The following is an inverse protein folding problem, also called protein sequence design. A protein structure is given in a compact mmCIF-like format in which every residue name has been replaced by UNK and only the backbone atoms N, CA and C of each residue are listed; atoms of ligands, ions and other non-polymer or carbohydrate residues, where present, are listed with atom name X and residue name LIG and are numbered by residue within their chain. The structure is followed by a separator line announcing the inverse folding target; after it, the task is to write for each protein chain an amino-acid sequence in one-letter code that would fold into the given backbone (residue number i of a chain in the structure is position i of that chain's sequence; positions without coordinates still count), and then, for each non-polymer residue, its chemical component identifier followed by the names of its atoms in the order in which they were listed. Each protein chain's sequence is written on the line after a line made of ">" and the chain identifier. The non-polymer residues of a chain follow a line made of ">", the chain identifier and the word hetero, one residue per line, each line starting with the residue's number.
data_IF_909081339797
#
_entry.id   IF_909081339797
#
_cell.length_a   1.000
_cell.length_b   1.000
_cell.length_c   1.000
_cell.angle_alpha   90.00
_cell.angle_beta   90.00
_cell.angle_gamma   90.00
#
_symmetry.space_group_name_H-M   'P 1'
#
loop_
_entity.id
_entity.type
_entity.pdbx_description
1 polymer ?
#
# COMPACT_ATOMS: atom_id res chain seq x y z
N UNK A 1 -20.18 16.97 23.10
CA UNK A 1 -19.45 16.78 22.05
C UNK A 1 -20.30 16.94 20.99
N UNK A 2 -19.64 18.61 20.17
CA UNK A 2 -20.35 18.26 18.17
C UNK A 2 -19.51 17.55 17.77
N UNK A 3 -20.39 16.75 16.63
CA UNK A 3 -19.38 16.17 15.60
C UNK A 3 -19.50 16.31 14.36
N UNK A 4 -18.56 17.42 13.69
CA UNK A 4 -18.55 17.73 12.36
C UNK A 4 -18.59 17.02 11.62
N UNK A 5 -20.16 16.70 10.44
CA UNK A 5 -20.09 15.82 9.21
C UNK A 5 -19.79 16.43 8.35
N UNK A 6 -19.12 15.56 7.48
CA UNK A 6 -18.69 15.89 5.90
C UNK A 6 -20.24 16.72 5.34
N UNK A 7 -19.85 17.66 4.32
CA UNK A 7 -20.98 18.33 3.56
C UNK A 7 -21.17 17.59 2.44
N UNK A 8 -20.13 16.19 1.77
CA UNK A 8 -20.28 16.03 0.40
C UNK A 8 -20.27 14.36 0.60
N UNK A 9 -20.70 13.27 0.10
CA UNK A 9 -20.14 11.96 0.17
C UNK A 9 -19.18 11.80 -0.71
N UNK A 10 -18.52 10.44 0.26
CA UNK A 10 -17.26 9.99 -0.12
C UNK A 10 -17.76 9.10 -1.48
N UNK A 11 -16.48 9.81 -2.04
CA UNK A 11 -16.44 8.84 -3.59
C UNK A 11 -16.43 7.39 -3.55
N UNK A 12 -16.50 6.64 -2.63
CA UNK A 12 -17.48 5.09 -3.02
C UNK A 12 -18.99 5.14 -3.53
N UNK A 13 -19.48 6.03 -2.27
CA UNK A 13 -21.07 6.55 -2.40
C UNK A 13 -21.37 7.10 -3.55
N UNK A 14 -20.10 8.15 -4.56
CA UNK A 14 -20.70 8.89 -5.63
C UNK A 14 -20.24 7.56 -6.43
N UNK A 15 -19.50 6.61 -6.28
CA UNK A 15 -18.91 5.42 -7.74
C UNK A 15 -20.85 4.77 -7.31
N UNK A 16 -21.04 4.14 -6.51
CA UNK A 16 -22.06 3.16 -6.46
C UNK A 16 -23.15 3.90 -7.11
N UNK A 17 -23.79 5.05 -6.65
CA UNK A 17 -24.67 6.01 -6.96
C UNK A 17 -24.64 6.74 -8.58
N UNK A 18 -23.31 6.21 -9.33
CA UNK A 18 -22.85 6.72 -11.09
C UNK A 18 -23.04 8.06 -10.48
N UNK A 19 -22.83 8.95 -10.05
CA UNK A 19 -22.74 10.25 -9.89
C UNK A 19 -21.55 10.61 -9.86
N UNK A 20 -20.21 9.68 -9.75
CA UNK A 20 -19.16 9.84 -9.70
C UNK A 20 -18.27 10.46 -11.22
N UNK A 21 -17.93 11.68 -11.40
CA UNK A 21 -17.56 12.30 -12.43
C UNK A 21 -15.91 12.16 -12.63
N UNK A 22 -15.20 11.66 -13.57
CA UNK A 22 -14.31 11.38 -13.51
C UNK A 22 -13.74 12.58 -13.84
N UNK A 23 -12.73 13.37 -12.94
CA UNK A 23 -12.17 14.49 -12.66
C UNK A 23 -10.94 14.64 -13.51
N UNK A 24 -10.54 13.18 -14.41
CA UNK A 24 -9.36 13.70 -15.50
C UNK A 24 -9.54 14.01 -16.52
N UNK A 25 -10.44 13.77 -16.74
CA UNK A 25 -10.60 15.06 -18.40
C UNK A 25 -11.07 16.57 -18.52
N UNK A 26 -10.62 17.38 -17.15
CA UNK A 26 -10.81 18.59 -16.93
C UNK A 26 -9.65 19.18 -16.67
N UNK A 27 -8.33 18.65 -17.15
CA UNK A 27 -7.01 19.47 -17.00
C UNK A 27 -7.17 19.98 -18.58
N UNK A 28 -7.98 19.83 -19.77
CA UNK A 28 -7.52 20.40 -20.75
C UNK A 28 -7.79 21.42 -21.22
N UNK A 29 -8.89 22.16 -20.43
CA UNK A 29 -9.53 23.79 -20.83
C UNK A 29 -9.54 24.66 -19.86
N UNK A 30 -8.71 24.65 -18.96
CA UNK A 30 -7.90 25.81 -18.15
C UNK A 30 -6.44 26.50 -18.39
N UNK A 31 -5.67 26.11 -19.03
CA UNK A 31 -4.62 26.63 -19.65
C UNK A 31 -4.66 27.60 -20.68
N UNK A 32 -5.52 28.71 -20.77
CA UNK A 32 -5.72 29.98 -21.42
C UNK A 32 -5.90 31.24 -20.43
N UNK A 33 -5.03 31.20 -19.67
CA UNK A 33 -5.44 32.84 -18.67
C UNK A 33 -3.61 32.89 -17.92
N UNK A 34 -2.90 33.90 -18.34
CA UNK A 34 -1.73 34.03 -17.24
C UNK A 34 -0.31 33.35 -18.17
N UNK A 35 0.17 33.80 -18.92
CA UNK A 35 0.99 35.08 -19.37
C UNK A 35 1.76 35.31 -18.37
N UNK A 36 2.86 35.30 -17.82
CA UNK A 36 4.39 36.12 -18.60
C UNK A 36 5.45 35.29 -17.72
N UNK A 37 6.32 35.27 -18.71
CA UNK A 37 7.73 35.47 -18.14
C UNK A 37 8.39 34.45 -17.85
N UNK A 38 9.40 33.34 -18.52
CA UNK A 38 10.69 33.29 -18.10
C UNK A 38 11.05 32.14 -19.29
N UNK A 39 11.78 32.45 -20.64
CA UNK A 39 13.12 32.78 -21.24
C UNK A 39 13.79 31.23 -21.14
N UNK A 40 14.61 31.22 -22.20
CA UNK A 40 15.47 30.32 -23.17
C UNK A 40 16.24 29.20 -22.66
N UNK A 41 16.49 28.32 -23.34
CA UNK A 41 17.14 28.48 -24.22
C UNK A 41 17.45 26.90 -24.76
N UNK A 42 17.24 26.92 -26.59
CA UNK A 42 17.68 25.68 -27.08
C UNK A 42 17.69 24.36 -27.21
N UNK A 43 17.04 22.94 -28.01
CA UNK A 43 18.03 22.72 -28.78
C UNK A 43 16.99 21.80 -29.35
N UNK A 44 17.51 21.46 -31.20
CA UNK A 44 16.46 20.53 -32.02
C UNK A 44 16.29 18.97 -31.24
N UNK A 45 15.18 18.56 -31.90
CA UNK A 45 14.81 17.46 -32.92
C UNK A 45 15.42 16.22 -33.32
N UNK A 46 15.01 15.52 -34.35
CA UNK A 46 14.24 14.40 -33.84
C UNK A 46 14.66 12.82 -34.50
N UNK A 47 14.03 11.65 -34.18
CA UNK A 47 14.86 10.39 -34.46
C UNK A 47 13.37 9.07 -34.30
N UNK A 48 12.95 8.50 -35.32
CA UNK A 48 11.96 7.37 -35.21
C UNK A 48 12.94 5.97 -35.66
N UNK A 49 12.71 5.20 -35.25
CA UNK A 49 12.59 4.12 -35.51
C UNK A 49 12.86 2.63 -34.61
N UNK A 50 11.67 2.26 -33.99
CA UNK A 50 11.20 0.57 -33.61
C UNK A 50 12.25 -0.50 -34.61
N UNK A 51 12.03 -1.51 -34.38
CA UNK A 51 11.35 -2.42 -33.47
C UNK A 51 12.45 -3.78 -32.54
N UNK A 52 11.54 -4.31 -31.10
CA UNK A 52 11.43 -5.45 -31.05
C UNK A 52 11.65 -6.29 -29.54
N UNK A 53 10.82 -6.59 -28.81
CA UNK A 53 9.88 -7.55 -29.10
C UNK A 53 8.94 -7.78 -27.77
N UNK A 54 8.16 -8.76 -27.43
CA UNK A 54 7.67 -9.53 -26.12
C UNK A 54 6.91 -8.78 -25.42
N UNK A 55 5.33 -8.43 -25.72
CA UNK A 55 4.32 -9.56 -25.41
C UNK A 55 4.18 -9.88 -23.90
N UNK A 56 3.12 -9.29 -22.84
CA UNK A 56 2.07 -9.65 -22.30
C UNK A 56 0.96 -8.74 -21.97
N UNK A 57 0.20 -9.05 -22.58
CA UNK A 57 -1.44 -7.82 -21.72
C UNK A 57 -1.45 -8.68 -20.87
N UNK A 58 -2.14 -7.97 -20.12
CA UNK A 58 -2.31 -8.05 -18.47
C UNK A 58 -3.22 -6.70 -18.07
N UNK A 59 -4.24 -6.56 -18.17
CA UNK A 59 -5.36 -5.82 -17.49
C UNK A 59 -5.18 -5.21 -16.55
N UNK A 60 -4.58 -3.94 -16.32
CA UNK A 60 -4.51 -3.05 -15.14
C UNK A 60 -6.08 -2.59 -14.78
N UNK A 61 -7.08 -3.11 -14.44
CA UNK A 61 -7.93 -2.72 -14.16
C UNK A 61 -7.08 -1.70 -12.50
N UNK A 62 -8.09 -0.40 -13.11
CA UNK A 62 -7.35 0.87 -11.83
C UNK A 62 -8.62 0.62 -10.84
N UNK A 63 -7.47 -0.36 -9.94
CA UNK A 63 -7.89 -1.01 -8.51
C UNK A 63 -8.39 0.73 -7.76
N UNK A 64 -9.20 0.68 -7.23
CA UNK A 64 -9.78 1.78 -6.27
C UNK A 64 -8.92 2.24 -5.46
N UNK A 65 -7.86 3.00 -4.95
CA UNK A 65 -7.11 3.14 -3.94
C UNK A 65 -7.03 3.05 -2.85
N UNK A 66 -6.97 1.35 -2.68
CA UNK A 66 -6.93 1.02 -0.85
C UNK A 66 -5.65 2.03 -0.18
N UNK A 67 -5.96 2.57 0.54
CA UNK A 67 -5.41 3.32 1.34
C UNK A 67 -3.97 2.72 1.70
N UNK A 68 -3.14 3.98 1.20
CA UNK A 68 -1.44 2.82 1.06
C UNK A 68 -1.60 3.12 2.94
N UNK A 69 -1.82 1.99 3.30
CA UNK A 69 -1.24 1.78 4.84
C UNK A 69 -0.18 1.16 4.57
N UNK A 70 1.05 1.50 5.07
CA UNK A 70 2.32 1.37 5.39
C UNK A 70 2.77 -0.26 5.14
N UNK A 71 3.56 -0.36 4.62
CA UNK A 71 4.00 -2.14 4.73
C UNK A 71 4.13 -2.48 6.50
N UNK A 72 3.20 -3.59 6.49
CA UNK A 72 2.86 -4.04 7.98
C UNK A 72 3.69 -5.35 7.76
N UNK A 73 5.10 -5.57 8.27
CA UNK A 73 6.31 -6.31 8.28
C UNK A 73 6.45 -7.34 9.39
N UNK A 74 5.25 -7.07 10.83
CA UNK A 74 5.25 -7.43 11.77
C UNK A 74 3.72 -8.21 12.38
N UNK A 75 4.46 -9.07 12.45
CA UNK A 75 2.82 -9.77 12.48
C UNK A 75 2.41 -9.86 14.47
N UNK A 76 0.97 -9.67 14.97
CA UNK A 76 0.85 -10.00 15.76
C UNK A 76 0.01 -10.84 16.37
N UNK A 77 0.58 -11.73 16.95
CA UNK A 77 0.13 -12.82 18.17
C UNK A 77 -0.71 -12.65 19.33
N UNK A 78 -1.66 -13.50 19.05
CA UNK A 78 -2.87 -12.96 20.38
C UNK A 78 -2.82 -14.66 21.07
N UNK A 79 -3.82 -14.63 22.36
CA UNK A 79 -4.37 -16.01 23.21
C UNK A 79 -3.22 -16.97 22.83
N UNK A 80 -1.50 -16.74 23.17
CA UNK A 80 -0.60 -17.58 23.76
C UNK A 80 -0.55 -18.25 24.70
N UNK A 81 -0.27 -19.22 24.74
CA UNK A 81 -0.36 -19.90 26.32
C UNK A 81 0.67 -19.37 27.04
N UNK A 82 0.62 -19.38 28.60
CA UNK A 82 1.41 -18.66 29.65
C UNK A 82 2.49 -19.18 29.72
N UNK A 83 2.88 -20.39 29.13
CA UNK A 83 4.05 -21.26 29.79
C UNK A 83 4.91 -20.49 27.85
N UNK A 84 4.45 -20.10 27.19
CA UNK A 84 4.81 -19.14 25.95
C UNK A 84 5.57 -18.54 25.78
N UNK A 85 7.50 -18.66 25.34
CA UNK A 85 8.32 -17.47 25.35
C UNK A 85 8.77 -17.32 24.22
N UNK A 86 9.73 -16.31 24.27
CA UNK A 86 10.76 -15.55 23.04
C UNK A 86 11.45 -16.80 22.38
N UNK A 87 12.11 -17.78 22.75
CA UNK A 87 12.48 -18.56 22.32
C UNK A 87 11.64 -19.43 21.57
N UNK A 88 11.22 -20.08 22.24
CA UNK A 88 9.47 -21.04 21.51
C UNK A 88 9.03 -20.53 20.35
N UNK A 89 9.20 -18.99 19.93
CA UNK A 89 8.43 -18.46 19.10
C UNK A 89 9.77 -18.13 18.13
N UNK A 90 10.56 -17.72 18.25
CA UNK A 90 11.81 -17.60 17.45
C UNK A 90 11.75 -18.83 16.81
N UNK A 91 12.37 -20.51 17.64
CA UNK A 91 12.53 -21.60 16.47
C UNK A 91 11.22 -22.19 15.80
N UNK A 92 10.29 -21.72 15.98
CA UNK A 92 8.58 -21.61 15.17
C UNK A 92 8.75 -20.69 13.94
N UNK A 93 9.02 -19.50 14.05
CA UNK A 93 9.32 -18.29 13.12
C UNK A 93 10.22 -18.42 12.06
N UNK A 94 11.65 -19.08 13.29
CA UNK A 94 13.01 -19.17 12.39
C UNK A 94 13.36 -19.81 10.88
N UNK A 95 11.72 -20.52 10.59
CA UNK A 95 11.90 -21.56 9.68
C UNK A 95 11.34 -20.69 8.59
N UNK A 96 10.70 -19.55 8.55
CA UNK A 96 10.00 -18.94 7.85
C UNK A 96 11.25 -17.53 7.18
N UNK A 97 11.39 -17.60 6.25
CA UNK A 97 12.53 -16.58 5.49
C UNK A 97 12.42 -15.21 5.47
N UNK A 98 13.54 -14.36 6.32
CA UNK A 98 13.64 -13.08 6.78
C UNK A 98 12.69 -12.85 7.74
N UNK A 99 12.86 -13.90 8.94
CA UNK A 99 12.60 -13.62 10.32
C UNK A 99 13.53 -12.70 10.71
N UNK A 100 13.39 -11.77 12.10
CA UNK A 100 14.48 -11.03 12.42
C UNK A 100 14.48 -10.98 14.02
N UNK A 101 12.78 -10.90 14.58
CA UNK A 101 12.55 -10.89 16.35
C UNK A 101 11.63 -11.41 16.82
N UNK A 102 11.59 -11.80 17.59
CA UNK A 102 10.22 -11.79 18.38
C UNK A 102 9.84 -10.93 19.97
N UNK A 103 9.22 -9.91 20.08
CA UNK A 103 9.37 -9.06 21.67
C UNK A 103 7.68 -9.36 22.09
N UNK A 104 7.80 -10.15 22.86
CA UNK A 104 6.58 -10.43 24.31
C UNK A 104 6.17 -9.03 24.43
N UNK A 105 5.15 -9.09 24.57
CA UNK A 105 4.36 -7.61 25.37
C UNK A 105 4.70 -7.31 26.89
N UNK A 106 5.01 -6.63 27.06
CA UNK A 106 5.85 -6.35 28.56
C UNK A 106 3.84 -6.11 29.22
N UNK A 107 4.19 -7.27 30.55
CA UNK A 107 3.02 -7.45 31.44
C UNK A 107 1.55 -8.41 30.45
N UNK A 108 1.85 -8.91 29.40
CA UNK A 108 0.93 -9.73 28.70
C UNK A 108 1.82 -10.67 27.89
N UNK A 109 1.26 -11.54 28.83
CA UNK A 109 2.04 -13.05 28.13
C UNK A 109 1.57 -14.10 26.82
N UNK A 110 0.15 -13.26 26.96
CA UNK A 110 -1.46 -13.65 25.86
C UNK A 110 -0.43 -12.88 24.32
N UNK A 111 0.36 -12.12 23.93
CA UNK A 111 0.62 -11.23 23.17
C UNK A 111 2.10 -11.08 22.88
N UNK A 112 2.38 -11.18 21.40
CA UNK A 112 3.68 -11.03 20.90
C UNK A 112 3.77 -10.70 19.27
N UNK A 113 4.90 -9.82 19.33
CA UNK A 113 4.78 -9.37 18.39
C UNK A 113 5.99 -9.92 17.17
N UNK A 114 6.17 -10.23 15.91
CA UNK A 114 7.36 -10.79 15.27
C UNK A 114 7.52 -10.46 14.06
N UNK A 115 8.65 -9.55 14.12
CA UNK A 115 9.07 -9.25 13.40
C UNK A 115 9.28 -9.72 11.71
N UNK A 116 9.52 -9.46 10.49
CA UNK A 116 10.03 -10.08 9.33
C UNK A 116 10.71 -8.63 8.53
N UNK A 117 11.60 -8.80 7.38
CA UNK A 117 12.29 -8.29 6.82
C UNK A 117 11.33 -7.57 5.48
N UNK A 118 10.40 -8.04 5.22
CA UNK A 118 9.17 -7.23 4.62
C UNK A 118 7.85 -7.87 4.73
N UNK A 119 7.00 -7.26 4.63
CA UNK A 119 5.01 -7.66 4.23
C UNK A 119 4.94 -9.26 3.33
N UNK A 120 5.12 -9.10 2.79
CA UNK A 120 5.14 -10.24 1.89
C UNK A 120 6.02 -11.83 3.10
N UNK A 121 6.88 -11.63 3.14
CA UNK A 121 7.49 -12.71 4.50
C UNK A 121 6.56 -13.15 5.34
N UNK A 122 6.05 -11.88 5.98
CA UNK A 122 4.98 -11.59 6.64
C UNK A 122 3.90 -11.99 6.89
N UNK A 123 3.47 -11.93 5.64
CA UNK A 123 2.14 -12.52 5.18
C UNK A 123 1.91 -13.85 4.84
N UNK A 124 2.87 -14.42 4.56
CA UNK A 124 3.32 -15.50 4.27
C UNK A 124 3.58 -16.69 5.29
N UNK A 125 4.08 -16.31 6.39
CA UNK A 125 3.96 -16.86 7.98
C UNK A 125 2.70 -16.55 8.32
N UNK A 126 2.21 -15.47 8.33
CA UNK A 126 0.84 -15.74 8.80
C UNK A 126 -0.11 -16.82 8.34
N UNK A 127 -0.53 -16.58 7.05
CA UNK A 127 -1.29 -17.57 6.04
C UNK A 127 -0.84 -18.90 6.17
N UNK A 128 0.38 -19.19 6.63
CA UNK A 128 0.61 -20.91 6.93
C UNK A 128 0.44 -21.35 8.36
N UNK A 129 0.84 -20.41 9.28
CA UNK A 129 0.16 -20.84 10.69
C UNK A 129 -1.46 -20.17 11.35
N UNK A 130 -2.53 -20.08 10.16
CA UNK A 130 -3.90 -19.59 10.66
C UNK A 130 -4.93 -21.12 10.71
#
# INVERSE_FOLDING_TARGET
>A
MQIQYAKTDSDIISKMHGTFADKEKKKEKKKAKTVEQAATTANKKPGQGTPNSANTQGNSTPNPQVPDYPPNYILFLNNLPEETNEMMLSMLFNQFPGFKEVRLAPGRHDSAFVEFENDGQAGAAGDALQ
#
